data_IF_353268411086
#
_entry.id   IF_353268411086
#
_cell.length_a   1.000
_cell.length_b   1.000
_cell.length_c   1.000
_cell.angle_alpha   90.00
_cell.angle_beta   90.00
_cell.angle_gamma   90.00
#
_symmetry.space_group_name_H-M   'P 1'
#
loop_
_entity.id
_entity.type
_entity.pdbx_description
1 polymer ?
#
# COMPACT_ATOMS: atom_id res chain seq x y z
N UNK A 1 -0.45 -1.60 -29.12
CA UNK A 1 -1.68 -2.13 -28.24
C UNK A 1 -1.32 -1.20 -26.56
N UNK A 2 0.18 -1.82 -25.79
CA UNK A 2 0.48 -1.23 -24.59
C UNK A 2 0.43 0.47 -24.47
N UNK A 3 0.24 1.32 -25.44
CA UNK A 3 0.72 2.59 -25.20
C UNK A 3 -1.12 3.13 -25.21
N UNK A 4 -1.87 2.37 -25.75
CA UNK A 4 -3.20 2.89 -25.92
C UNK A 4 -3.98 2.45 -24.50
N UNK A 5 -3.56 1.21 -23.74
CA UNK A 5 -4.16 0.70 -22.66
C UNK A 5 -3.55 1.76 -21.07
N UNK A 6 -2.12 2.44 -21.33
CA UNK A 6 -1.56 2.98 -20.39
C UNK A 6 -2.48 4.82 -20.81
N UNK A 7 -2.68 5.03 -21.71
CA UNK A 7 -3.61 6.40 -21.96
C UNK A 7 -4.99 6.22 -21.51
N UNK A 8 -5.40 4.86 -22.17
CA UNK A 8 -7.12 5.05 -21.35
C UNK A 8 -6.84 4.69 -20.08
N UNK A 9 -6.18 4.02 -19.19
CA UNK A 9 -6.15 3.72 -17.55
C UNK A 9 -5.88 5.70 -17.24
N UNK A 10 -5.39 6.15 -17.51
CA UNK A 10 -4.28 7.79 -16.99
C UNK A 10 -5.92 8.76 -17.66
N UNK A 11 -6.90 8.20 -18.33
CA UNK A 11 -7.40 9.96 -18.82
C UNK A 11 -8.78 9.03 -18.50
N UNK A 12 -9.36 7.90 -17.76
CA UNK A 12 -10.33 7.25 -17.42
C UNK A 12 -11.27 6.94 -18.19
N UNK A 13 -10.77 6.42 -19.58
CA UNK A 13 -11.62 5.75 -20.79
C UNK A 13 -11.78 4.72 -20.46
N UNK A 14 -13.11 3.83 -21.23
CA UNK A 14 -13.66 2.37 -21.27
C UNK A 14 -12.25 1.80 -21.67
N UNK A 15 -11.97 0.96 -20.98
CA UNK A 15 -11.16 -0.27 -21.59
C UNK A 15 -11.92 -1.36 -22.50
N UNK A 16 -11.19 -1.85 -23.44
CA UNK A 16 -11.73 -3.04 -24.22
C UNK A 16 -12.13 -3.92 -23.65
N UNK A 17 -13.12 -4.86 -23.72
CA UNK A 17 -13.58 -5.94 -23.07
C UNK A 17 -12.60 -6.93 -23.14
N UNK A 18 -11.81 -6.99 -23.93
CA UNK A 18 -10.84 -8.09 -24.20
C UNK A 18 -9.74 -7.94 -22.82
N UNK A 19 -8.94 -7.12 -22.95
CA UNK A 19 -8.29 -6.25 -21.77
C UNK A 19 -9.02 -6.54 -20.60
N UNK A 20 -9.82 -6.23 -20.25
CA UNK A 20 -10.86 -5.93 -18.91
C UNK A 20 -10.60 -7.72 -19.04
N UNK A 21 -11.30 -8.92 -19.53
CA UNK A 21 -11.18 -10.45 -19.71
C UNK A 21 -9.91 -10.57 -18.83
N UNK A 22 -8.86 -10.41 -19.86
CA UNK A 22 -7.45 -10.82 -20.08
C UNK A 22 -6.96 -10.54 -18.28
N UNK A 23 -7.10 -8.83 -17.87
CA UNK A 23 -6.49 -8.67 -16.65
C UNK A 23 -7.28 -9.05 -15.13
N UNK A 24 -8.74 -9.48 -15.50
CA UNK A 24 -9.63 -10.24 -14.20
C UNK A 24 -8.92 -12.27 -14.69
N UNK A 25 -8.74 -12.44 -15.25
CA UNK A 25 -8.30 -13.74 -15.75
C UNK A 25 -6.45 -13.81 -15.01
N UNK A 26 -5.77 -13.03 -15.91
CA UNK A 26 -4.78 -13.02 -15.11
C UNK A 26 -4.48 -12.51 -13.74
N UNK A 27 -4.90 -11.54 -13.69
CA UNK A 27 -4.68 -10.46 -12.36
C UNK A 27 -4.92 -11.47 -10.77
N UNK A 28 -4.58 -11.04 -9.80
CA UNK A 28 -4.31 -11.79 -8.64
C UNK A 28 -5.65 -10.91 -7.91
N UNK A 29 -5.98 -11.35 -6.75
CA UNK A 29 -7.06 -10.38 -6.25
C UNK A 29 -6.77 -10.90 -4.69
N UNK A 30 -7.43 -9.35 -3.94
CA UNK A 30 -7.11 -9.26 -2.39
C UNK A 30 -8.49 -9.18 -2.22
N UNK A 31 -8.57 -10.20 -0.70
CA UNK A 31 -9.60 -10.23 -0.21
C UNK A 31 -10.02 -10.08 1.19
N UNK A 32 -10.99 -8.88 1.42
CA UNK A 32 -10.70 -8.43 2.72
C UNK A 32 -12.11 -8.88 3.83
N UNK A 33 -12.09 -9.93 4.95
CA UNK A 33 -13.32 -10.44 5.49
C UNK A 33 -13.37 -9.34 6.91
N UNK A 34 -14.27 -9.11 6.67
CA UNK A 34 -14.96 -8.30 7.94
C UNK A 34 -13.95 -6.91 8.18
N UNK A 35 -13.27 -6.49 7.57
CA UNK A 35 -12.94 -4.92 7.35
C UNK A 35 -13.79 -3.83 7.32
N UNK A 36 -13.68 -3.45 8.42
CA UNK A 36 -14.68 -2.32 8.88
C UNK A 36 -15.23 -1.05 8.03
N UNK A 37 -16.01 -0.66 7.89
CA UNK A 37 -16.52 -0.18 6.32
C UNK A 37 -15.91 1.68 7.08
N UNK A 38 -15.75 2.56 6.15
CA UNK A 38 -15.45 3.81 7.03
C UNK A 38 -14.26 4.40 7.05
N UNK A 39 -13.23 3.27 6.91
CA UNK A 39 -11.93 3.10 7.29
C UNK A 39 -11.11 3.16 6.11
N UNK A 40 -9.71 3.48 5.93
CA UNK A 40 -8.84 3.40 4.95
C UNK A 40 -8.22 1.89 4.66
N UNK A 41 -8.31 1.72 2.85
CA UNK A 41 -7.96 0.83 3.12
C UNK A 41 -7.12 1.04 1.37
N UNK A 42 -5.70 0.66 0.95
CA UNK A 42 -4.69 1.06 -0.01
C UNK A 42 -4.11 0.23 -0.36
N UNK A 43 -3.79 0.17 -1.46
CA UNK A 43 -2.73 -0.71 -2.59
C UNK A 43 -1.77 0.34 -3.37
N UNK A 44 -0.55 0.14 -3.08
CA UNK A 44 0.55 1.71 -3.60
C UNK A 44 0.58 2.73 -3.60
N UNK A 45 0.14 3.41 -4.25
CA UNK A 45 -0.22 4.76 -4.56
C UNK A 45 -1.81 5.32 -4.31
N UNK A 46 -2.84 4.28 -4.00
CA UNK A 46 -3.96 4.95 -3.88
C UNK A 46 -4.82 4.11 -3.01
N UNK A 47 -5.73 4.87 -1.75
CA UNK A 47 -6.34 4.42 -0.54
C UNK A 47 -8.22 5.04 -0.96
N UNK A 48 -8.55 4.15 -0.37
CA UNK A 48 -10.08 4.62 -0.40
C UNK A 48 -10.72 4.91 1.04
N UNK A 49 -12.02 5.26 1.02
CA UNK A 49 -12.45 4.59 2.06
C UNK A 49 -13.46 3.66 2.08
N UNK A 50 -13.37 2.65 2.73
CA UNK A 50 -14.15 1.09 2.91
C UNK A 50 -15.54 1.43 2.55
N UNK A 51 -16.68 1.49 1.64
CA UNK A 51 -17.88 1.76 1.73
C UNK A 51 -18.32 -0.19 2.29
N UNK A 52 -19.84 -0.24 2.37
CA UNK A 52 -20.15 -1.49 2.98
C UNK A 52 -20.32 -2.79 2.27
N UNK A 53 -20.16 -2.11 1.18
CA UNK A 53 -20.37 -3.30 -0.15
C UNK A 53 -19.02 -3.90 -0.23
N UNK A 54 -17.52 -3.72 -0.19
CA UNK A 54 -16.43 -3.37 -0.85
C UNK A 54 -15.80 -4.75 0.29
N UNK A 55 -15.08 -5.36 -0.78
CA UNK A 55 -15.05 -6.76 -0.33
C UNK A 55 -13.10 -6.68 -0.75
N UNK A 56 -12.22 -5.81 -1.09
CA UNK A 56 -11.10 -6.15 -1.81
C UNK A 56 -11.36 -5.64 -3.62
N UNK A 57 -10.28 -6.00 -3.40
CA UNK A 57 -9.76 -5.68 -5.02
C UNK A 57 -9.10 -7.37 -5.93
N UNK A 58 -9.41 -6.73 -7.33
CA UNK A 58 -9.04 -7.45 -8.41
C UNK A 58 -7.95 -7.21 -9.47
N UNK A 59 -7.66 -7.92 -10.28
CA UNK A 59 -7.07 -7.46 -11.61
C UNK A 59 -5.50 -6.95 -10.99
N UNK A 60 -4.73 -7.24 -9.92
CA UNK A 60 -3.98 -6.89 -9.50
C UNK A 60 -2.85 -7.84 -10.06
N UNK A 61 -1.68 -6.47 -10.79
CA UNK A 61 -1.24 -7.08 -11.67
C UNK A 61 0.25 -8.56 -10.39
N UNK A 62 0.69 -9.25 -11.47
CA UNK A 62 1.96 -9.88 -10.80
C UNK A 62 2.93 -9.18 -10.67
N UNK A 63 3.65 -9.61 -9.06
CA UNK A 63 4.78 -8.34 -8.55
C UNK A 63 4.42 -7.99 -7.45
N UNK A 64 6.14 -7.27 -6.59
CA UNK A 64 6.11 -6.68 -5.54
C UNK A 64 4.66 -5.48 -5.28
N UNK A 65 3.70 -5.67 -4.60
CA UNK A 65 2.61 -4.59 -4.19
C UNK A 65 2.50 -4.20 -2.15
N UNK A 66 2.35 -3.04 -2.38
CA UNK A 66 2.65 -2.28 -0.90
C UNK A 66 0.82 -2.50 -0.57
N UNK A 67 0.59 -3.22 0.48
CA UNK A 67 -1.02 -3.05 1.23
C UNK A 67 -1.61 -2.61 2.18
N UNK A 68 -2.17 -1.66 2.14
CA UNK A 68 -2.18 -0.90 3.73
C UNK A 68 -3.37 -0.61 4.40
N UNK A 69 -4.15 -0.33 5.57
CA UNK A 69 -5.09 0.09 6.03
C UNK A 69 -4.90 1.53 7.19
N UNK A 70 -5.84 2.00 7.60
CA UNK A 70 -5.72 3.18 8.53
C UNK A 70 -7.12 2.97 9.17
N UNK A 71 -7.09 2.50 10.45
CA UNK A 71 -8.14 2.78 11.12
C UNK A 71 -7.95 4.20 11.69
N UNK A 72 -9.59 4.67 12.22
CA UNK A 72 -9.63 6.11 12.65
C UNK A 72 -8.87 6.72 13.98
N UNK A 73 -7.74 7.05 13.92
CA UNK A 73 -7.11 7.36 15.37
C UNK A 73 -6.20 6.16 15.60
N UNK A 74 -5.85 5.37 14.09
CA UNK A 74 -4.50 4.43 14.64
C UNK A 74 -3.53 4.89 13.76
N UNK A 75 -2.39 4.04 13.97
CA UNK A 75 -1.51 4.25 12.66
C UNK A 75 -1.35 3.91 11.77
N UNK A 76 -1.39 4.02 10.44
CA UNK A 76 -1.26 3.37 9.27
C UNK A 76 -0.96 1.98 9.12
N UNK A 77 -1.43 0.81 8.87
CA UNK A 77 -0.79 -0.71 9.22
C UNK A 77 -0.46 -1.03 7.50
N UNK A 78 0.56 -1.86 7.45
CA UNK A 78 0.42 -2.65 5.49
C UNK A 78 1.56 -3.68 6.15
N UNK A 79 1.65 -4.11 4.70
CA UNK A 79 2.73 -5.35 4.33
C UNK A 79 2.96 -5.23 3.07
N UNK A 80 4.25 -5.77 2.61
CA UNK A 80 4.23 -5.73 0.84
C UNK A 80 4.01 -7.58 0.73
N UNK A 81 3.05 -7.79 -0.22
CA UNK A 81 3.23 -8.84 -1.28
C UNK A 81 3.97 -8.68 -2.06
N UNK A 82 4.53 -10.37 -2.99
CA UNK A 82 4.58 -10.63 -4.16
C UNK A 82 3.64 -11.01 -4.28
N UNK A 83 2.65 -10.70 -5.11
CA UNK A 83 1.64 -11.00 -5.91
C UNK A 83 1.98 -12.09 -7.14
N UNK A 84 1.59 -13.26 -7.29
CA UNK A 84 1.74 -14.56 -8.53
C UNK A 84 0.64 -14.05 -8.94
N UNK A 85 0.29 -14.42 -10.46
CA UNK A 85 -0.80 -14.41 -11.27
C UNK A 85 -1.76 -15.14 -11.01
N UNK A 86 -3.02 -14.61 -10.49
CA UNK A 86 -4.08 -15.40 -10.40
C UNK A 86 -4.23 -15.97 -8.98
N UNK A 87 -3.35 -15.64 -8.26
CA UNK A 87 -3.34 -15.78 -6.74
C UNK A 87 -4.94 -14.44 -6.04
N UNK A 88 -5.26 -15.47 -5.18
CA UNK A 88 -6.36 -14.95 -4.68
C UNK A 88 -5.53 -14.83 -2.65
N UNK A 89 -5.28 -13.73 -2.44
CA UNK A 89 -5.04 -13.40 -1.21
C UNK A 89 -6.05 -13.09 -0.19
N UNK A 90 -6.07 -13.91 1.04
CA UNK A 90 -7.22 -13.68 1.65
C UNK A 90 -7.09 -12.62 2.95
N UNK A 91 -7.46 -11.82 3.50
CA UNK A 91 -6.96 -11.14 5.10
C UNK A 91 -8.46 -10.94 5.52
N UNK A 92 -8.76 -11.63 7.08
CA UNK A 92 -9.42 -11.14 8.05
C UNK A 92 -9.28 -10.27 8.59
N UNK A 93 -9.84 -9.63 8.84
CA UNK A 93 -10.37 -8.64 10.18
C UNK A 93 -10.23 -8.74 11.53
N UNK A 94 -9.17 -9.19 12.07
CA UNK A 94 -9.72 -9.01 13.62
C UNK A 94 -10.41 -7.73 14.43
N UNK A 95 -11.21 -7.63 15.32
CA UNK A 95 -12.26 -6.73 15.27
C UNK A 95 -11.48 -6.00 16.76
N UNK A 96 -10.89 -7.09 17.50
CA UNK A 96 -9.98 -6.72 18.61
C UNK A 96 -8.72 -6.58 18.90
N UNK A 97 -7.79 -6.73 18.09
CA UNK A 97 -7.24 -6.07 18.19
C UNK A 97 -6.72 -5.03 17.21
N UNK A 98 -7.75 -4.61 16.61
CA UNK A 98 -7.90 -3.59 15.32
C UNK A 98 -6.93 -3.75 13.94
N UNK A 99 -6.40 -5.03 13.09
CA UNK A 99 -5.47 -5.03 12.50
C UNK A 99 -5.79 -6.15 11.72
N UNK A 100 -4.72 -7.00 10.92
CA UNK A 100 -5.37 -8.02 10.02
C UNK A 100 -4.81 -9.34 10.88
N UNK A 101 -5.50 -10.58 11.12
CA UNK A 101 -5.34 -11.78 11.65
C UNK A 101 -4.17 -12.27 11.19
N UNK A 102 -3.17 -13.21 12.21
CA UNK A 102 -2.56 -13.57 11.69
C UNK A 102 -2.56 -15.30 11.00
N UNK A 103 -4.30 -15.59 11.30
CA UNK A 103 -4.67 -16.72 11.05
C UNK A 103 -4.60 -16.64 9.68
N UNK A 104 -3.39 -17.85 9.18
CA UNK A 104 -3.60 -18.42 7.75
C UNK A 104 -5.02 -18.79 6.92
N UNK A 105 -4.98 -18.29 5.88
CA UNK A 105 -6.82 -18.82 5.12
C UNK A 105 -6.30 -20.49 4.74
N UNK A 106 -7.13 -20.99 4.84
CA UNK A 106 -6.82 -22.45 4.68
C UNK A 106 -7.31 -22.44 2.67
N UNK A 107 -6.63 -23.17 2.46
CA UNK A 107 -6.90 -23.84 0.92
C UNK A 107 -8.43 -23.93 0.40
N UNK A 108 -9.26 -24.72 1.61
CA UNK A 108 -10.50 -25.23 0.99
C UNK A 108 -11.09 -23.97 1.50
N UNK A 109 -11.18 -22.90 2.11
CA UNK A 109 -11.48 -21.92 2.34
C UNK A 109 -10.89 -20.54 0.70
N UNK A 110 -9.68 -20.73 0.60
CA UNK A 110 -9.40 -19.88 -1.00
C UNK A 110 -10.13 -20.65 -2.44
N UNK A 111 -10.29 -22.20 -2.08
CA UNK A 111 -11.26 -22.64 -3.04
C UNK A 111 -12.51 -22.49 -3.32
N UNK A 112 -13.06 -22.03 -2.04
CA UNK A 112 -14.54 -21.42 -2.05
C UNK A 112 -14.49 -20.05 -2.79
N UNK A 113 -13.69 -19.49 -1.94
CA UNK A 113 -13.69 -17.79 -2.94
C UNK A 113 -13.08 -17.55 -4.14
N UNK A 114 -12.72 -19.05 -4.79
CA UNK A 114 -11.95 -18.86 -6.03
C UNK A 114 -13.50 -19.41 -7.20
N UNK A 115 -14.03 -20.32 -6.39
CA UNK A 115 -15.25 -20.49 -6.89
C UNK A 115 -16.46 -19.46 -6.51
N UNK A 116 -16.86 -18.23 -6.29
CA UNK A 116 -17.66 -17.48 -5.86
C UNK A 116 -17.41 -16.20 -6.56
N UNK A 117 -15.90 -15.58 -6.57
CA UNK A 117 -15.57 -14.65 -7.34
C UNK A 117 -16.33 -14.01 -8.54
N UNK A 118 -16.95 -14.88 -9.70
CA UNK A 118 -17.60 -14.00 -10.14
C UNK A 118 -19.33 -13.07 -9.21
N UNK A 119 -19.47 -14.20 -8.55
CA UNK A 119 -20.35 -13.64 -7.55
C UNK A 119 -20.16 -12.00 -7.14
N UNK A 120 -19.50 -12.52 -6.31
CA UNK A 120 -18.61 -11.27 -5.34
C UNK A 120 -18.24 -9.82 -6.48
N UNK A 121 -17.89 -10.42 -7.66
CA UNK A 121 -17.20 -9.61 -8.43
C UNK A 121 -17.85 -7.80 -8.45
N UNK A 122 -18.95 -7.54 -8.29
CA UNK A 122 -19.76 -5.81 -8.35
C UNK A 122 -18.63 -5.87 -6.78
N UNK A 123 -18.49 -6.27 -5.88
CA UNK A 123 -18.06 -6.00 -4.74
C UNK A 123 -16.44 -5.90 -4.63
N UNK A 124 -15.78 -5.99 -5.91
CA UNK A 124 -14.55 -5.72 -5.57
C UNK A 124 -13.93 -4.87 -6.55
N UNK A 125 -13.07 -3.39 -6.35
CA UNK A 125 -12.50 -2.72 -7.10
C UNK A 125 -11.02 -2.98 -7.58
N UNK A 126 -11.53 -2.43 -9.14
CA UNK A 126 -10.11 -2.98 -9.76
C UNK A 126 -8.98 -2.10 -9.69
N UNK A 127 -7.94 -2.60 -8.99
CA UNK A 127 -6.14 -2.31 -9.35
C UNK A 127 -6.31 -0.98 -9.77
N UNK A 128 -5.66 0.25 -9.06
CA UNK A 128 -5.71 1.42 -9.87
C UNK A 128 -4.61 1.18 -10.92
N UNK A 129 -5.03 1.12 -11.69
CA UNK A 129 -3.90 1.07 -13.02
C UNK A 129 -3.32 2.46 -13.71
N UNK A 130 -4.29 3.61 -13.55
CA UNK A 130 -3.47 4.96 -13.80
C UNK A 130 -1.46 5.05 -13.33
N UNK A 131 -1.70 4.39 -12.03
CA UNK A 131 -0.34 4.47 -11.27
C UNK A 131 0.38 3.41 -11.22
N UNK A 132 -0.10 2.56 -12.03
CA UNK A 132 0.91 0.94 -11.89
C UNK A 132 2.42 1.24 -12.55
N UNK A 133 2.27 2.39 -13.83
CA UNK A 133 3.65 2.22 -14.04
C UNK A 133 4.44 3.50 -13.43
N UNK A 134 4.38 4.26 -12.38
CA UNK A 134 5.09 4.63 -11.25
C UNK A 134 5.45 3.39 -10.16
N UNK A 135 4.33 2.96 -9.57
CA UNK A 135 4.65 2.15 -8.93
C UNK A 135 5.68 0.92 -9.01
N UNK A 136 5.56 0.16 -10.45
CA UNK A 136 6.61 -0.85 -11.47
C UNK A 136 7.62 -0.36 -11.55
N UNK A 137 7.91 1.41 -11.74
CA UNK A 137 9.62 2.29 -11.59
C UNK A 137 10.08 2.28 -10.25
N UNK A 138 9.38 2.29 -9.32
CA UNK A 138 9.75 2.35 -7.73
C UNK A 138 10.59 0.61 -7.45
N UNK A 139 9.34 -0.47 -8.13
CA UNK A 139 9.47 -1.87 -7.22
C UNK A 139 10.51 -2.98 -8.46
N UNK A 140 10.55 -2.19 -9.45
CA UNK A 140 11.50 -3.13 -10.64
C UNK A 140 12.84 -3.55 -9.99
N UNK A 141 13.16 -3.27 -9.19
CA UNK A 141 14.30 -4.20 -8.34
C UNK A 141 14.06 -4.66 -6.84
N UNK A 142 12.98 -4.97 -6.68
CA UNK A 142 12.61 -5.53 -5.65
C UNK A 142 11.79 -6.42 -5.66
N UNK A 143 12.49 -7.71 -5.32
CA UNK A 143 12.19 -9.02 -5.77
C UNK A 143 11.30 -9.59 -4.27
N UNK A 144 10.29 -10.84 -4.81
CA UNK A 144 9.73 -11.72 -3.74
C UNK A 144 11.22 -11.79 -2.47
N UNK A 145 12.41 -12.41 -3.05
CA UNK A 145 13.26 -12.68 -2.13
C UNK A 145 13.77 -11.57 -1.06
N UNK A 146 13.63 -10.63 -1.66
CA UNK A 146 13.59 -9.05 -1.11
C UNK A 146 12.85 -9.17 -0.03
N UNK A 147 11.43 -8.95 -0.44
CA UNK A 147 10.53 -9.15 0.36
C UNK A 147 10.44 -10.04 1.71
N UNK A 148 10.00 -11.11 1.60
CA UNK A 148 10.45 -12.48 2.47
C UNK A 148 12.12 -12.02 3.49
N UNK A 149 12.68 -11.63 3.14
CA UNK A 149 13.93 -11.35 3.88
C UNK A 149 13.91 -10.67 4.69
N UNK A 150 13.06 -9.20 3.95
CA UNK A 150 12.99 -7.85 4.74
C UNK A 150 11.73 -7.92 5.89
N UNK A 151 10.67 -8.86 5.82
CA UNK A 151 9.50 -8.58 6.27
C UNK A 151 9.65 -8.96 7.63
N UNK A 152 8.83 -7.90 8.62
CA UNK A 152 9.48 -8.21 10.06
C UNK A 152 8.41 -9.23 10.49
N UNK A 153 9.35 -9.43 11.75
CA UNK A 153 8.64 -11.32 12.53
C UNK A 153 7.47 -10.74 12.80
N UNK A 154 6.62 -9.47 12.89
CA UNK A 154 5.26 -9.57 13.16
C UNK A 154 4.69 -9.71 11.67
N UNK A 155 4.89 -9.69 10.20
CA UNK A 155 4.73 -9.81 9.15
C UNK A 155 4.11 -8.02 8.45
N UNK A 156 3.83 -7.10 9.34
CA UNK A 156 3.59 -6.10 9.37
C UNK A 156 4.20 -4.70 9.35
N UNK A 157 4.07 -4.08 9.10
CA UNK A 157 5.08 -2.46 8.88
C UNK A 157 3.60 -1.19 9.55
N UNK A 158 3.94 -0.72 10.67
CA UNK A 158 3.36 0.49 11.25
C UNK A 158 4.04 1.70 10.44
N UNK A 159 2.94 2.88 10.52
CA UNK A 159 3.69 3.88 10.50
C UNK A 159 4.02 4.66 11.84
N UNK A 160 3.83 3.96 12.72
CA UNK A 160 3.97 4.56 14.20
C UNK A 160 5.55 4.20 14.54
N UNK A 161 6.18 4.66 14.58
CA UNK A 161 7.59 4.69 15.32
C UNK A 161 7.57 3.67 16.65
N UNK A 162 8.16 2.66 16.66
CA UNK A 162 7.79 2.28 18.09
C UNK A 162 9.07 2.09 19.03
N UNK A 163 9.99 3.17 18.49
CA UNK A 163 11.61 3.49 19.40
C UNK A 163 11.71 4.97 18.79
N UNK A 164 11.88 5.56 19.32
CA UNK A 164 11.70 7.28 19.32
C UNK A 164 13.71 6.72 19.35
N UNK A 165 14.24 7.53 18.83
CA UNK A 165 16.20 7.36 18.75
C UNK A 165 16.75 8.78 19.34
N UNK A 166 17.47 8.64 20.37
CA UNK A 166 17.95 10.10 21.15
C UNK A 166 18.06 11.29 20.06
N UNK A 167 18.80 10.68 19.18
CA UNK A 167 18.91 11.61 17.88
C UNK A 167 17.54 12.31 17.56
N UNK A 168 16.41 11.87 17.35
CA UNK A 168 14.97 12.58 16.89
C UNK A 168 14.34 13.59 18.25
N UNK A 169 14.99 12.38 19.73
CA UNK A 169 14.39 13.57 20.96
C UNK A 169 15.59 14.73 20.88
N UNK A 170 16.80 14.52 20.44
CA UNK A 170 17.05 15.29 20.23
C UNK A 170 16.95 17.07 19.18
N UNK A 171 16.91 16.52 18.33
CA UNK A 171 16.19 16.92 16.77
C UNK A 171 14.60 18.05 17.70
N UNK A 172 13.19 16.76 18.00
CA UNK A 172 12.28 17.77 18.43
C UNK A 172 12.62 18.55 19.76
N UNK A 173 13.60 18.35 20.80
CA UNK A 173 13.75 19.37 21.61
C UNK A 173 14.36 20.59 21.27
N UNK A 174 15.33 20.48 20.35
CA UNK A 174 16.27 21.98 19.63
C UNK A 174 14.70 22.50 19.07
N UNK A 175 14.03 21.96 18.26
CA UNK A 175 13.05 22.44 17.46
C UNK A 175 11.87 23.06 18.66
N UNK A 176 11.10 22.37 19.42
CA UNK A 176 11.02 23.16 20.35
C UNK A 176 11.26 24.07 21.53
N UNK A 177 12.79 24.61 21.12
CA UNK A 177 13.72 25.86 21.91
C UNK A 177 13.61 26.79 20.96
N UNK A 178 13.68 26.41 19.41
CA UNK A 178 13.40 27.38 18.28
C UNK A 178 12.10 27.93 18.32
N UNK A 179 11.01 26.80 18.26
CA UNK A 179 9.82 27.55 18.48
C UNK A 179 9.39 28.61 19.22
N UNK A 180 9.76 28.54 20.55
CA UNK A 180 9.86 29.58 21.81
C UNK A 180 10.71 30.49 21.28
N UNK A 181 11.51 30.22 20.55
CA UNK A 181 12.41 31.51 19.84
C UNK A 181 11.82 32.30 18.39
N UNK A 182 10.55 32.21 18.53
CA UNK A 182 10.52 33.52 16.83
C UNK A 182 11.10 33.23 15.57
N UNK A 183 11.91 32.43 15.30
CA UNK A 183 11.90 32.11 14.30
C UNK A 183 11.67 30.03 13.79
N UNK A 184 10.82 30.06 12.98
CA UNK A 184 9.83 29.25 12.90
C UNK A 184 10.47 27.99 11.82
N UNK A 185 11.50 27.20 12.03
CA UNK A 185 11.94 26.21 10.94
C UNK A 185 10.92 25.58 10.20
N UNK A 186 11.04 26.07 8.80
CA UNK A 186 10.06 25.21 7.93
C UNK A 186 10.45 23.81 7.63
N UNK A 187 10.39 23.16 7.26
CA UNK A 187 10.25 21.68 6.50
C UNK A 187 10.59 21.91 4.93
N UNK A 188 10.66 23.21 4.69
CA UNK A 188 10.62 23.55 3.43
C UNK A 188 12.09 23.80 2.82
N UNK A 189 12.67 23.52 1.42
CA UNK A 189 13.57 24.30 0.83
C UNK A 189 13.68 25.18 0.42
N UNK A 190 13.69 26.43 1.15
CA UNK A 190 13.56 27.87 0.19
C UNK A 190 15.31 28.81 0.11
N UNK A 191 15.00 29.42 -0.45
CA UNK A 191 16.56 30.02 -1.17
C UNK A 191 16.75 31.29 0.36
N UNK A 192 15.99 31.05 1.24
CA UNK A 192 16.43 32.01 2.22
C UNK A 192 17.21 31.46 3.80
N UNK A 193 17.25 30.10 3.25
CA UNK A 193 17.44 29.34 4.56
C UNK A 193 19.01 28.16 3.93
N UNK A 194 20.22 29.03 4.43
CA UNK A 194 21.10 28.06 3.38
C UNK A 194 22.25 27.24 4.20
N UNK A 195 21.78 27.25 6.17
CA UNK A 195 22.31 26.33 6.56
C UNK A 195 22.31 25.16 6.83
N UNK A 196 22.64 24.33 5.81
CA UNK A 196 22.84 22.69 6.26
C UNK A 196 24.09 22.38 5.87
N UNK A 197 24.69 21.11 7.26
CA UNK A 197 25.56 20.74 7.24
C UNK A 197 25.81 19.88 5.71
N UNK A 198 26.54 19.95 4.81
CA UNK A 198 27.00 19.11 3.54
C UNK A 198 28.03 17.68 4.00
N UNK A 199 27.52 17.36 4.34
CA UNK A 199 28.37 15.63 4.12
C UNK A 199 29.07 15.46 2.84
N UNK A 200 30.42 16.12 2.50
CA UNK A 200 30.92 16.31 1.38
C UNK A 200 31.82 14.77 1.83
N UNK A 201 32.20 13.88 0.97
CA UNK A 201 32.64 12.81 0.92
C UNK A 201 34.40 13.44 0.55
N UNK A 202 35.28 12.59 0.47
CA UNK A 202 36.77 13.45 0.59
C UNK A 202 36.78 13.64 -1.43
N UNK A 203 36.11 13.58 -2.17
CA UNK A 203 35.97 13.89 -3.77
C UNK A 203 34.81 14.88 -3.58
N UNK A 204 34.09 15.67 -3.33
CA UNK A 204 33.64 16.75 -3.37
C UNK A 204 32.13 16.26 -3.94
#
# INVERSE_FOLDING_TARGET
MAFHILHTLKHGAELPSEVINYMYSSGAFMILKDFPEGHEFGIDYKSWTVGPKFMGLKMIPAGVHFVYCSVKGAPRIGFFHNFKAEEIVAKKWDKVKETFSDDAISDEEVNRIRANLKNIDSHLGPYPFENYRSWYALTDFVTGETVDRLIPLKGQISAQAELVSMETCLMENEEQVELNATVGCSNSVDREHPTRTRFVDQQG
#
